data_IF_880607891089
#
_entry.id   IF_880607891089
#
_cell.length_a   1.000
_cell.length_b   1.000
_cell.length_c   1.000
_cell.angle_alpha   90.00
_cell.angle_beta   90.00
_cell.angle_gamma   90.00
#
_symmetry.space_group_name_H-M   'P 1'
#
loop_
_entity.id
_entity.type
_entity.pdbx_description
1 polymer ?
#
# COMPACT_ATOMS: atom_id res chain seq x y z
N UNK A 1 15.78 -21.57 -3.85
CA UNK A 1 15.59 -20.22 -3.21
C UNK A 1 15.43 -20.23 -1.92
N UNK A 2 16.31 -19.35 -1.33
CA UNK A 2 16.54 -19.50 0.06
C UNK A 2 16.20 -18.37 0.82
N UNK A 3 14.97 -18.42 2.08
CA UNK A 3 15.04 -16.73 2.82
C UNK A 3 15.65 -16.42 3.88
N UNK A 4 16.44 -15.52 3.77
CA UNK A 4 17.09 -15.34 4.83
C UNK A 4 16.64 -13.84 5.82
N UNK A 5 16.68 -13.78 7.27
CA UNK A 5 16.16 -12.75 7.90
C UNK A 5 16.87 -11.86 8.63
N UNK A 6 17.62 -10.92 8.91
CA UNK A 6 18.95 -10.69 9.80
C UNK A 6 17.83 -10.69 10.95
N UNK A 7 17.08 -10.28 11.03
CA UNK A 7 16.76 -9.62 12.32
C UNK A 7 16.03 -10.93 13.31
N UNK A 8 16.16 -12.50 12.41
CA UNK A 8 15.70 -13.28 13.00
C UNK A 8 17.09 -14.05 14.05
N UNK A 9 18.89 -13.04 13.49
CA UNK A 9 19.50 -13.38 14.16
C UNK A 9 19.97 -12.07 14.98
N UNK A 10 19.07 -11.29 15.53
CA UNK A 10 19.59 -10.49 16.31
C UNK A 10 20.14 -9.42 15.37
N UNK A 11 20.51 -9.25 14.24
CA UNK A 11 21.48 -8.34 13.24
C UNK A 11 20.23 -7.35 12.78
N UNK A 12 20.59 -6.48 13.70
CA UNK A 12 19.57 -5.32 13.40
C UNK A 12 19.72 -3.86 12.66
N UNK A 13 21.22 -3.96 12.55
CA UNK A 13 21.69 -2.91 11.83
C UNK A 13 22.75 -3.31 11.08
N UNK A 14 22.50 -2.46 9.36
CA UNK A 14 23.67 -2.88 8.08
C UNK A 14 24.80 -2.19 8.81
N UNK A 15 26.16 -2.34 7.76
CA UNK A 15 26.94 -1.92 7.56
C UNK A 15 27.16 -0.13 7.70
N UNK A 16 26.12 0.49 7.04
CA UNK A 16 25.35 1.47 6.86
C UNK A 16 25.18 2.32 8.06
N UNK A 17 24.52 1.58 8.80
CA UNK A 17 23.77 1.80 10.04
C UNK A 17 22.07 1.56 9.54
N UNK A 18 21.30 1.25 8.94
CA UNK A 18 20.20 1.29 8.28
C UNK A 18 19.62 0.05 8.83
N UNK A 19 18.72 0.35 9.33
CA UNK A 19 17.26 -0.60 10.17
C UNK A 19 17.10 -2.25 9.22
N UNK A 20 17.97 -2.96 9.80
CA UNK A 20 17.37 -3.95 9.11
C UNK A 20 16.07 -4.94 9.76
N UNK A 21 15.55 -4.26 10.23
CA UNK A 21 14.18 -4.56 11.03
C UNK A 21 12.77 -4.79 9.93
N UNK A 22 12.39 -5.87 9.85
CA UNK A 22 11.44 -6.01 9.02
C UNK A 22 12.03 -6.35 7.59
N UNK A 23 12.85 -6.63 7.13
CA UNK A 23 13.98 -6.27 6.40
C UNK A 23 13.97 -8.05 6.12
N UNK A 24 13.62 -8.64 4.45
CA UNK A 24 14.10 -10.34 4.07
C UNK A 24 14.73 -10.20 2.76
N UNK A 25 15.41 -10.83 3.04
CA UNK A 25 16.50 -11.29 1.84
C UNK A 25 16.11 -12.92 0.80
N UNK A 26 15.57 -12.72 -0.65
CA UNK A 26 15.25 -14.00 -0.85
C UNK A 26 16.44 -13.99 -2.43
N UNK A 27 16.69 -15.01 -2.01
CA UNK A 27 18.47 -15.44 -2.51
C UNK A 27 17.76 -16.61 -3.66
N UNK A 28 18.15 -16.38 -4.91
CA UNK A 28 17.72 -16.99 -5.84
C UNK A 28 19.22 -17.73 -6.43
N UNK A 29 19.72 -18.68 -5.71
CA UNK A 29 20.34 -19.51 -5.75
C UNK A 29 20.53 -20.47 -6.96
N UNK A 30 19.30 -21.03 -7.73
CA UNK A 30 19.49 -21.05 -8.73
C UNK A 30 18.04 -20.87 -9.37
N UNK A 31 18.76 -20.51 -11.21
CA UNK A 31 17.62 -20.55 -11.73
C UNK A 31 17.26 -21.50 -13.41
N UNK A 32 16.70 -21.91 -14.17
CA UNK A 32 17.36 -22.87 -15.32
C UNK A 32 17.41 -21.70 -16.37
N UNK A 33 16.95 -20.70 -16.51
CA UNK A 33 16.68 -20.20 -17.27
C UNK A 33 16.59 -19.04 -17.31
N UNK A 34 17.37 -18.40 -16.19
CA UNK A 34 17.72 -16.57 -16.03
C UNK A 34 19.33 -16.77 -14.92
N UNK A 35 18.94 -15.17 -14.46
CA UNK A 35 20.31 -15.21 -13.27
C UNK A 35 19.56 -15.42 -12.06
N UNK A 36 21.08 -15.44 -11.35
CA UNK A 36 21.21 -15.51 -10.13
C UNK A 36 20.82 -14.46 -9.53
N UNK A 37 19.82 -14.38 -8.32
CA UNK A 37 20.06 -12.59 -8.06
C UNK A 37 19.80 -12.53 -6.28
N UNK A 38 19.96 -11.67 -5.71
CA UNK A 38 19.20 -11.34 -4.50
C UNK A 38 18.65 -10.37 -3.98
N UNK A 39 17.50 -10.62 -4.30
CA UNK A 39 16.28 -9.70 -4.00
C UNK A 39 15.97 -9.21 -2.44
N UNK A 40 15.84 -8.10 -1.81
CA UNK A 40 15.73 -7.01 -0.36
C UNK A 40 14.18 -7.04 -0.42
N UNK A 41 13.47 -7.39 -0.27
CA UNK A 41 12.14 -7.13 0.64
C UNK A 41 11.80 -7.05 1.89
N UNK A 42 10.39 -6.13 2.43
CA UNK A 42 9.64 -6.04 3.29
C UNK A 42 9.34 -7.49 3.70
N UNK A 43 9.59 -7.87 5.11
CA UNK A 43 8.43 -8.50 5.75
C UNK A 43 7.88 -8.73 6.75
N UNK A 44 6.25 -8.22 6.63
CA UNK A 44 5.60 -7.58 7.76
C UNK A 44 5.05 -9.60 7.93
N UNK A 45 5.36 -9.84 9.68
CA UNK A 45 5.32 -10.72 10.44
C UNK A 45 3.99 -11.19 10.86
N UNK A 46 2.76 -9.87 10.77
CA UNK A 46 1.67 -10.27 11.36
C UNK A 46 0.67 -11.06 10.40
N UNK A 47 1.16 -11.07 8.83
CA UNK A 47 0.40 -11.80 8.07
C UNK A 47 1.30 -12.53 7.13
N UNK A 48 2.70 -12.64 7.64
CA UNK A 48 3.91 -13.81 6.78
C UNK A 48 3.90 -12.58 5.11
N UNK A 49 3.65 -11.53 5.16
CA UNK A 49 3.54 -10.96 4.07
C UNK A 49 5.06 -10.14 3.54
N UNK A 50 5.76 -10.62 2.13
CA UNK A 50 6.56 -10.07 1.85
C UNK A 50 6.25 -8.58 0.97
N UNK A 51 6.45 -7.63 1.02
CA UNK A 51 6.16 -6.40 0.55
C UNK A 51 7.14 -5.86 -0.30
N UNK A 52 7.15 -5.20 -1.35
CA UNK A 52 8.17 -4.69 -2.11
C UNK A 52 8.75 -3.26 -1.30
N UNK A 53 10.08 -3.67 -1.13
CA UNK A 53 11.21 -2.58 -0.73
C UNK A 53 10.03 -0.85 -0.61
N UNK A 54 10.10 -0.70 -2.07
CA UNK A 54 9.80 0.74 -2.91
C UNK A 54 7.94 1.08 -2.77
N UNK A 55 6.98 0.07 -2.58
CA UNK A 55 5.90 0.21 -2.43
C UNK A 55 5.86 1.47 -1.47
N UNK A 56 5.23 2.64 -2.14
CA UNK A 56 5.68 3.77 -1.06
C UNK A 56 3.84 2.94 -0.02
N UNK A 57 4.62 3.62 1.34
CA UNK A 57 4.00 3.37 2.11
C UNK A 57 2.27 3.83 2.31
N UNK A 58 1.64 3.48 1.66
CA UNK A 58 0.14 3.65 2.02
C UNK A 58 -0.85 3.92 3.06
N UNK A 59 -0.01 3.84 4.00
CA UNK A 59 -0.14 3.64 5.60
C UNK A 59 0.41 5.33 5.53
N UNK A 60 1.11 5.69 5.18
CA UNK A 60 2.22 6.86 5.32
C UNK A 60 1.49 8.26 4.69
N UNK A 61 0.44 7.92 3.62
CA UNK A 61 -0.42 8.65 3.33
C UNK A 61 -1.28 9.89 4.44
N UNK A 62 -1.33 11.10 4.50
CA UNK A 62 -1.97 11.54 5.82
C UNK A 62 -3.37 11.07 5.37
N UNK A 63 -4.34 11.06 6.36
CA UNK A 63 -5.57 10.12 5.87
C UNK A 63 -6.20 11.06 5.33
N UNK A 64 -6.15 12.84 5.06
CA UNK A 64 -6.78 13.91 4.36
C UNK A 64 -6.68 13.53 2.97
N UNK A 65 -5.33 12.71 2.52
CA UNK A 65 -5.32 12.45 0.90
C UNK A 65 -6.58 12.29 0.47
N UNK A 66 -7.28 10.90 0.73
CA UNK A 66 -8.63 10.56 0.49
C UNK A 66 -9.35 11.22 0.97
N UNK A 67 -9.45 12.56 1.17
CA UNK A 67 -11.12 13.39 1.93
C UNK A 67 -12.00 13.06 0.56
N UNK A 68 -13.31 12.56 0.13
CA UNK A 68 -13.41 12.65 -0.70
C UNK A 68 -14.33 14.23 -1.10
N UNK A 69 -13.98 14.17 -2.15
CA UNK A 69 -14.68 15.75 -2.67
C UNK A 69 -16.18 15.97 -2.39
N UNK A 70 -16.76 15.20 -1.52
CA UNK A 70 -18.35 15.20 -1.22
C UNK A 70 -18.13 15.99 0.37
N UNK A 71 -17.48 15.61 1.20
CA UNK A 71 -17.39 16.12 2.57
C UNK A 71 -17.22 17.77 3.02
N UNK A 72 -17.03 18.58 1.79
CA UNK A 72 -17.19 19.90 2.03
C UNK A 72 -17.95 20.96 0.94
N UNK A 73 -19.74 20.85 1.68
CA UNK A 73 -20.41 21.85 1.95
C UNK A 73 -20.55 22.32 0.53
N UNK A 74 -21.64 21.71 -0.75
CA UNK A 74 -23.10 22.28 -1.14
C UNK A 74 -23.38 21.35 -2.09
N UNK A 75 -23.76 19.88 -1.62
CA UNK A 75 -24.69 19.64 -3.21
C UNK A 75 -25.92 20.77 -2.87
N UNK A 76 -26.07 21.27 -4.27
CA UNK A 76 -27.65 21.99 -5.18
C UNK A 76 -28.36 20.98 -5.49
N UNK A 77 -29.02 20.38 -5.07
CA UNK A 77 -30.20 19.62 -5.59
C UNK A 77 -31.43 20.35 -5.87
N UNK A 78 -31.03 20.87 -7.33
CA UNK A 78 -31.98 21.64 -8.19
C UNK A 78 -33.45 20.45 -8.62
N UNK A 79 -34.55 21.01 -8.09
CA UNK A 79 -35.70 20.45 -8.67
C UNK A 79 -35.82 19.96 -10.03
N UNK A 80 -36.48 19.31 -11.11
CA UNK A 80 -36.67 19.32 -12.10
C UNK A 80 -38.01 19.83 -12.93
N UNK A 81 -37.74 20.44 -13.71
CA UNK A 81 -39.05 21.45 -14.49
C UNK A 81 -40.46 20.51 -14.44
N UNK A 82 -40.22 19.83 -14.29
CA UNK A 82 -41.32 18.40 -14.06
C UNK A 82 -42.32 18.25 -13.32
N UNK A 83 -41.81 18.67 -12.06
CA UNK A 83 -42.01 18.25 -11.09
C UNK A 83 -43.23 19.64 -10.16
N UNK A 84 -43.98 20.47 -11.41
CA UNK A 84 -44.54 22.05 -11.38
C UNK A 84 -45.91 21.34 -11.38
N UNK A 85 -46.98 20.99 -9.91
CA UNK A 85 -47.99 20.46 -10.14
C UNK A 85 -49.15 21.36 -10.52
N UNK A 86 -49.02 22.49 -11.01
CA UNK A 86 -49.81 23.64 -12.24
C UNK A 86 -50.71 23.06 -12.76
N UNK A 87 -50.87 22.54 -13.79
CA UNK A 87 -51.81 22.39 -14.86
C UNK A 87 -52.05 20.77 -15.10
N UNK A 88 -53.05 20.41 -13.35
CA UNK A 88 -53.96 18.85 -13.96
C UNK A 88 -54.90 19.47 -14.11
N UNK A 89 -55.82 19.63 -15.04
CA UNK A 89 -57.51 19.89 -14.65
C UNK A 89 -57.97 18.60 -14.97
N UNK A 90 -58.48 18.32 -14.11
CA UNK A 90 -59.69 17.01 -14.09
C UNK A 90 -60.42 16.56 -15.18
#
# INVERSE_FOLDING_TARGET
>A
SFIYRPEYYQILEDEEGQSLKGIAEIIIAKNRHGALDTIKLRFVDQFAKFADLDESDFDALPDDTFSSPFDGGNIITRPSRMNDDEDIPF
#
